data_IF_648910762930
#
_entry.id   IF_648910762930
#
_cell.length_a   1.000
_cell.length_b   1.000
_cell.length_c   1.000
_cell.angle_alpha   90.00
_cell.angle_beta   90.00
_cell.angle_gamma   90.00
#
_symmetry.space_group_name_H-M   'P 1'
#
loop_
_entity.id
_entity.type
_entity.pdbx_description
1 polymer ?
#
# COMPACT_ATOMS: atom_id res chain seq x y z
N UNK A 1 -5.36 7.99 -16.84
CA UNK A 1 -6.23 9.05 -16.02
C UNK A 1 -5.87 9.93 -15.32
N UNK A 2 -6.29 11.17 -15.32
CA UNK A 2 -6.51 12.06 -14.15
C UNK A 2 -7.93 12.38 -13.42
N UNK A 3 -7.68 12.41 -12.09
CA UNK A 3 -8.73 12.88 -11.14
C UNK A 3 -9.80 13.93 -11.84
N UNK A 4 -10.91 13.90 -12.04
CA UNK A 4 -11.76 14.78 -12.45
C UNK A 4 -12.24 15.72 -11.28
N UNK A 5 -12.29 17.45 -11.22
CA UNK A 5 -12.28 17.90 -10.11
C UNK A 5 -12.80 17.19 -9.10
N UNK A 6 -14.62 16.49 -9.29
CA UNK A 6 -15.19 16.03 -8.44
C UNK A 6 -14.65 14.72 -7.89
N UNK A 7 -13.15 13.95 -8.26
CA UNK A 7 -12.85 12.70 -7.63
C UNK A 7 -11.67 13.65 -7.23
N UNK A 8 -10.78 14.15 -6.85
CA UNK A 8 -9.92 14.94 -7.02
C UNK A 8 -9.84 14.80 -5.31
N UNK A 9 -10.69 14.65 -4.07
CA UNK A 9 -10.80 14.72 -2.71
C UNK A 9 -11.42 13.47 -2.44
N UNK A 10 -11.85 12.52 -3.23
CA UNK A 10 -12.41 11.33 -3.12
C UNK A 10 -11.77 10.36 -2.13
N UNK A 11 -11.95 9.69 -1.24
CA UNK A 11 -11.24 8.62 -0.41
C UNK A 11 -10.59 7.42 -1.01
N UNK A 12 -9.56 7.38 -0.90
CA UNK A 12 -8.75 6.22 -1.79
C UNK A 12 -8.41 5.09 -0.87
N UNK A 13 -9.15 3.76 -1.12
CA UNK A 13 -8.77 2.14 -1.01
C UNK A 13 -8.07 1.79 -1.94
N UNK A 14 -6.99 1.24 -1.11
CA UNK A 14 -5.54 0.36 -2.13
C UNK A 14 -5.70 -1.14 -1.05
N UNK A 15 -6.06 -2.06 -2.44
CA UNK A 15 -6.27 -3.56 -1.72
C UNK A 15 -4.93 -4.08 -2.14
N UNK A 16 -3.79 -4.23 -1.37
CA UNK A 16 -2.57 -4.61 -2.12
C UNK A 16 -2.13 -6.26 -1.82
N UNK A 17 -2.25 -6.69 -3.05
CA UNK A 17 -1.72 -8.55 -3.24
C UNK A 17 -0.48 -8.82 -3.18
N UNK A 18 0.06 -9.45 -1.68
CA UNK A 18 1.67 -9.02 -2.02
C UNK A 18 1.85 -10.50 -2.23
N UNK A 19 1.49 -11.24 -2.12
CA UNK A 19 1.65 -12.88 -3.21
C UNK A 19 1.94 -12.54 -4.35
N UNK A 20 1.52 -11.46 -5.18
CA UNK A 20 1.55 -11.23 -6.92
C UNK A 20 2.23 -10.00 -7.03
N UNK A 21 2.36 -9.08 -6.22
CA UNK A 21 2.90 -7.74 -6.21
C UNK A 21 4.04 -7.53 -5.08
N UNK A 22 4.94 -8.84 -4.59
CA UNK A 22 5.72 -8.76 -3.28
C UNK A 22 6.44 -7.23 -3.40
N UNK A 23 7.20 -7.10 -1.98
CA UNK A 23 8.59 -5.77 -2.31
C UNK A 23 9.24 -6.38 -2.59
N UNK A 24 9.99 -5.82 -4.22
CA UNK A 24 11.38 -6.23 -4.26
C UNK A 24 12.27 -6.13 -3.32
N UNK A 25 13.52 -7.06 -3.62
CA UNK A 25 14.81 -7.57 -2.73
C UNK A 25 15.21 -6.09 -2.43
N UNK A 26 15.57 -5.71 -1.75
CA UNK A 26 16.46 -4.60 -1.30
C UNK A 26 15.77 -3.07 -1.09
N UNK A 27 14.34 -3.14 -1.47
CA UNK A 27 13.55 -2.28 -1.23
C UNK A 27 13.05 -1.72 -0.17
N UNK A 28 13.06 -0.74 1.11
CA UNK A 28 12.46 -0.71 1.95
C UNK A 28 10.76 -0.49 1.92
N UNK A 29 10.56 -1.23 2.79
CA UNK A 29 8.80 -1.20 2.90
C UNK A 29 8.26 0.05 3.13
N UNK A 30 9.02 0.83 4.31
CA UNK A 30 8.55 1.98 4.72
C UNK A 30 8.06 2.99 3.97
N UNK A 31 8.75 2.63 2.49
CA UNK A 31 8.46 3.64 1.09
C UNK A 31 7.21 3.46 0.31
N UNK A 32 6.26 2.26 0.92
CA UNK A 32 5.06 2.01 0.14
C UNK A 32 4.01 2.91 0.05
N UNK A 33 3.93 2.96 1.18
CA UNK A 33 2.66 4.45 1.34
C UNK A 33 3.24 5.58 0.75
N UNK A 34 3.98 6.59 1.15
CA UNK A 34 4.91 7.62 0.59
C UNK A 34 5.07 7.28 -1.15
N UNK A 35 5.22 5.94 -1.88
CA UNK A 35 5.30 6.02 -3.08
C UNK A 35 4.26 6.58 -3.73
N UNK A 36 3.09 5.37 -2.98
CA UNK A 36 1.44 5.60 -3.36
C UNK A 36 0.83 6.51 -3.83
N UNK A 37 0.71 7.68 -2.46
CA UNK A 37 0.56 8.94 -2.22
C UNK A 37 0.91 9.84 -3.33
N UNK A 38 2.53 9.38 -3.73
CA UNK A 38 2.82 10.71 -4.49
C UNK A 38 2.55 9.91 -6.01
N UNK A 39 1.90 9.29 -6.40
CA UNK A 39 0.99 8.49 -7.23
C UNK A 39 -0.09 8.96 -7.70
N UNK A 40 -1.05 9.18 -6.78
CA UNK A 40 -1.76 9.77 -6.46
C UNK A 40 -2.23 10.85 -6.50
N UNK A 41 -1.21 11.77 -6.09
CA UNK A 41 -1.03 13.25 -6.14
C UNK A 41 -0.96 13.50 -7.47
N UNK A 42 0.10 12.78 -8.23
CA UNK A 42 0.64 13.06 -9.98
C UNK A 42 -0.99 12.98 -10.21
N UNK A 43 -1.68 12.26 -9.97
CA UNK A 43 -3.08 12.20 -10.76
C UNK A 43 -3.81 13.30 -10.35
N UNK A 44 -3.66 13.90 -9.79
CA UNK A 44 -4.81 14.78 -9.18
C UNK A 44 -5.82 14.36 -8.18
N UNK A 45 -5.89 13.31 -7.34
CA UNK A 45 -6.11 12.61 -6.17
C UNK A 45 -5.43 12.91 -4.77
N UNK A 46 -6.13 13.57 -3.55
CA UNK A 46 -5.51 14.19 -2.55
C UNK A 46 -6.82 13.77 -1.70
N UNK A 47 -7.43 13.02 -1.54
CA UNK A 47 -7.78 12.40 -0.52
C UNK A 47 -7.66 11.90 0.44
N UNK A 48 -8.16 11.21 1.14
CA UNK A 48 -7.62 10.36 2.67
C UNK A 48 -7.28 8.84 2.05
N UNK A 49 -6.30 8.69 2.18
CA UNK A 49 -5.66 6.71 1.66
C UNK A 49 -5.85 5.57 3.11
N UNK A 50 -6.39 4.79 2.37
CA UNK A 50 -6.16 3.55 3.39
C UNK A 50 -6.06 2.46 2.56
N UNK A 51 -4.81 1.99 3.17
CA UNK A 51 -4.39 1.04 2.53
C UNK A 51 -4.24 -0.68 2.97
N UNK A 52 -4.57 -1.57 2.75
CA UNK A 52 -4.62 -3.31 3.14
C UNK A 52 -3.66 -3.92 2.88
N UNK A 53 -2.51 -4.14 3.06
CA UNK A 53 -1.70 -5.23 2.43
C UNK A 53 -2.29 -7.05 2.57
N UNK A 54 -2.42 -7.66 1.87
CA UNK A 54 -2.58 -8.96 2.02
C UNK A 54 -1.71 -10.05 2.00
N UNK A 55 -1.45 -10.97 2.75
CA UNK A 55 0.01 -11.71 2.84
C UNK A 55 -0.21 -12.74 3.95
N UNK A 56 1.04 -13.84 3.69
CA UNK A 56 1.20 -14.54 4.65
C UNK A 56 2.27 -13.78 5.39
N UNK A 57 1.59 -13.52 6.53
CA UNK A 57 2.68 -13.03 7.58
C UNK A 57 4.40 -13.82 8.43
N UNK A 58 3.32 -14.99 8.04
CA UNK A 58 4.58 -16.29 8.76
C UNK A 58 5.65 -16.61 7.48
N UNK A 59 4.85 -16.41 6.68
CA UNK A 59 6.47 -16.16 4.86
C UNK A 59 7.20 -14.88 4.43
N UNK A 60 6.61 -14.07 5.22
CA UNK A 60 7.02 -12.32 5.01
C UNK A 60 7.79 -12.21 5.95
N UNK A 61 9.37 -11.30 5.81
CA UNK A 61 10.06 -11.05 6.41
C UNK A 61 9.86 -9.99 7.74
N UNK A 62 10.26 -9.92 8.66
CA UNK A 62 9.62 -9.30 9.73
C UNK A 62 9.79 -7.71 10.03
N UNK A 63 10.90 -7.55 9.33
CA UNK A 63 11.39 -5.73 8.85
C UNK A 63 10.39 -5.40 7.82
N UNK A 64 9.96 -6.05 6.82
CA UNK A 64 9.09 -5.50 5.91
C UNK A 64 7.87 -5.46 6.54
N UNK A 65 6.87 -6.46 7.41
CA UNK A 65 5.76 -6.36 7.98
C UNK A 65 5.96 -4.92 9.07
N UNK A 66 7.79 -4.83 9.43
CA UNK A 66 7.47 -3.44 10.39
C UNK A 66 7.94 -2.42 9.39
N UNK A 67 8.30 -2.68 8.37
CA UNK A 67 8.10 -0.98 7.57
C UNK A 67 6.80 -0.50 6.91
N UNK A 68 5.97 -1.53 6.93
CA UNK A 68 4.65 -1.59 6.77
C UNK A 68 3.74 -0.59 7.28
N UNK A 69 3.79 -1.94 8.55
CA UNK A 69 2.81 -0.94 9.74
C UNK A 69 3.43 0.11 10.44
N UNK A 70 4.78 0.18 10.60
CA UNK A 70 5.13 1.38 10.77
C UNK A 70 4.25 2.56 10.34
N UNK A 71 4.04 2.83 8.68
CA UNK A 71 3.71 3.81 7.89
C UNK A 71 1.84 3.85 8.08
N UNK A 72 1.32 2.81 8.45
CA UNK A 72 -0.06 2.86 9.36
C UNK A 72 -0.73 2.17 7.62
N UNK A 73 0.14 1.33 7.29
CA UNK A 73 -0.24 0.68 5.88
C UNK A 73 -0.97 -1.22 7.34
N UNK A 74 -2.23 -1.40 7.04
CA UNK A 74 -2.89 -2.45 7.91
C UNK A 74 -2.45 -3.82 6.88
N UNK A 75 -1.95 -4.84 8.16
CA UNK A 75 -1.29 -5.93 7.11
C UNK A 75 -2.56 -6.71 7.65
N UNK A 76 -3.68 -7.57 6.78
CA UNK A 76 -4.30 -8.77 6.90
C UNK A 76 -3.50 -10.11 6.59
N UNK A 77 -3.56 -10.80 7.41
CA UNK A 77 -2.70 -11.78 7.17
C UNK A 77 -3.41 -13.05 6.47
N UNK A 78 -3.73 -13.86 5.32
CA UNK A 78 -4.20 -14.45 4.32
C UNK A 78 -3.32 -15.36 4.53
N UNK A 79 -4.11 -16.88 4.80
CA UNK A 79 -3.42 -18.76 4.01
C UNK A 79 -2.96 -18.66 3.04
N UNK A 80 -2.02 -18.81 2.46
CA UNK A 80 -1.77 -19.23 1.00
C UNK A 80 -2.05 -20.75 1.09
N UNK A 81 -3.42 -20.86 0.10
CA UNK A 81 -3.37 -22.23 -0.08
C UNK A 81 -2.52 -23.05 -0.92
#
# INVERSE_FOLDING_TARGET
>A
MKATAECGTAKIAVWWDMKDCPIPEGYDAGRVRASLEAAFKERGYSGPVSITAYGDQTQTPGHILQGLVSTGISVAHTRSD
#
